data_IF_502188199751
#
_entry.id   IF_502188199751
#
_cell.length_a   1.000
_cell.length_b   1.000
_cell.length_c   1.000
_cell.angle_alpha   90.00
_cell.angle_beta   90.00
_cell.angle_gamma   90.00
#
_symmetry.space_group_name_H-M   'P 1'
#
loop_
_entity.id
_entity.type
_entity.pdbx_description
1 polymer ?
#
# COMPACT_ATOMS: atom_id res chain seq x y z
N UNK A 1 26.95 49.18 -21.81
CA UNK A 1 26.79 49.34 -23.26
C UNK A 1 25.72 50.76 -23.42
N UNK A 2 24.59 50.04 -22.58
CA UNK A 2 23.49 51.48 -22.77
C UNK A 2 23.78 52.80 -22.34
N UNK A 3 24.76 53.08 -20.91
CA UNK A 3 24.87 54.28 -20.98
C UNK A 3 25.58 54.91 -21.67
N UNK A 4 26.66 54.53 -22.05
CA UNK A 4 28.11 55.28 -23.33
C UNK A 4 26.91 55.47 -24.58
N UNK A 5 26.26 54.56 -25.00
CA UNK A 5 25.13 54.87 -26.54
C UNK A 5 24.20 56.08 -25.98
N UNK A 6 23.68 56.25 -24.99
CA UNK A 6 22.78 57.08 -24.36
C UNK A 6 23.23 57.71 -24.04
N UNK A 7 24.93 58.06 -23.64
CA UNK A 7 25.14 59.41 -23.61
C UNK A 7 26.07 59.92 -25.04
N UNK A 8 26.46 59.01 -26.22
CA UNK A 8 26.62 59.34 -27.50
C UNK A 8 25.15 60.04 -28.12
N UNK A 9 24.15 59.12 -28.26
CA UNK A 9 22.92 59.87 -28.67
C UNK A 9 22.52 61.14 -28.15
N UNK A 10 23.40 61.81 -27.07
CA UNK A 10 23.01 63.03 -26.54
C UNK A 10 23.89 63.48 -26.43
N UNK A 11 24.43 63.72 -28.02
CA UNK A 11 25.48 65.12 -28.21
C UNK A 11 26.76 64.75 -27.83
N UNK A 12 27.53 63.84 -27.01
CA UNK A 12 28.83 63.09 -26.65
C UNK A 12 29.56 63.01 -27.77
N UNK A 13 30.69 63.35 -28.15
CA UNK A 13 31.50 62.61 -29.11
C UNK A 13 31.78 61.07 -28.65
N UNK A 14 31.77 60.23 -29.66
CA UNK A 14 31.94 58.79 -29.12
C UNK A 14 33.21 58.54 -28.01
N UNK A 15 34.10 59.22 -28.93
CA UNK A 15 35.34 58.88 -27.54
C UNK A 15 35.00 59.59 -26.16
N UNK A 16 34.21 60.49 -25.87
CA UNK A 16 33.91 61.38 -24.58
C UNK A 16 32.87 60.19 -24.06
N UNK A 17 32.13 60.18 -24.76
CA UNK A 17 30.97 59.36 -24.05
C UNK A 17 31.51 58.36 -23.63
N UNK A 18 32.07 57.57 -23.94
CA UNK A 18 33.35 56.26 -23.67
C UNK A 18 33.88 56.37 -22.36
N UNK A 19 34.57 57.76 -22.30
CA UNK A 19 35.87 57.89 -21.61
C UNK A 19 34.97 57.88 -20.16
N UNK A 20 33.97 59.16 -20.50
CA UNK A 20 32.80 59.26 -19.09
C UNK A 20 32.10 58.39 -18.43
N UNK A 21 31.42 57.65 -19.50
CA UNK A 21 30.93 56.13 -18.88
C UNK A 21 31.63 55.20 -17.96
N UNK A 22 32.81 54.83 -18.65
CA UNK A 22 34.11 54.31 -17.97
C UNK A 22 34.71 55.19 -16.45
N UNK A 23 35.06 56.48 -16.68
CA UNK A 23 35.10 56.83 -15.32
C UNK A 23 33.96 56.97 -13.94
N UNK A 24 32.98 57.03 -14.82
CA UNK A 24 31.27 56.90 -14.32
C UNK A 24 31.77 55.53 -13.02
N UNK A 25 32.37 54.37 -13.72
CA UNK A 25 32.14 53.36 -13.56
C UNK A 25 34.00 52.93 -12.42
N UNK A 26 34.26 54.21 -12.11
CA UNK A 26 35.60 54.06 -11.30
C UNK A 26 36.86 53.21 -12.36
N UNK A 27 36.61 53.51 -13.86
CA UNK A 27 37.46 52.74 -14.62
C UNK A 27 38.53 54.25 -15.64
N UNK A 28 39.12 53.26 -15.95
CA UNK A 28 40.38 54.44 -16.83
C UNK A 28 39.72 54.21 -18.43
N UNK A 29 40.99 55.31 -19.00
CA UNK A 29 41.68 54.60 -20.38
C UNK A 29 41.01 53.60 -20.87
N UNK A 30 41.48 52.34 -20.74
CA UNK A 30 41.59 50.72 -21.19
C UNK A 30 40.02 50.58 -21.20
N UNK A 31 39.40 50.89 -19.81
CA UNK A 31 37.50 50.63 -20.04
C UNK A 31 36.58 51.26 -21.50
N UNK A 32 37.44 52.55 -21.75
CA UNK A 32 36.98 53.40 -22.64
C UNK A 32 37.19 52.97 -23.93
N UNK A 33 38.14 52.21 -23.97
CA UNK A 33 38.53 51.48 -25.59
C UNK A 33 37.82 50.38 -25.43
N UNK A 34 37.86 49.83 -24.67
CA UNK A 34 37.12 48.31 -24.66
C UNK A 34 35.63 48.77 -24.81
N UNK A 35 34.96 49.39 -24.35
CA UNK A 35 33.65 49.53 -24.95
C UNK A 35 33.09 50.62 -26.09
N UNK A 36 33.94 51.49 -26.42
CA UNK A 36 34.04 51.67 -27.88
C UNK A 36 34.16 50.11 -28.70
N UNK A 37 35.20 49.44 -28.99
CA UNK A 37 35.19 48.39 -29.54
C UNK A 37 33.68 47.39 -29.38
N UNK A 38 33.79 47.07 -28.17
CA UNK A 38 32.20 46.29 -28.02
C UNK A 38 31.01 46.68 -28.49
N UNK A 39 30.91 48.15 -28.84
CA UNK A 39 30.10 48.86 -29.13
C UNK A 39 29.95 49.31 -30.54
N UNK A 40 31.03 49.17 -30.89
CA UNK A 40 31.04 49.04 -33.01
C UNK A 40 31.04 47.46 -32.98
N UNK A 41 31.39 46.74 -32.92
CA UNK A 41 31.38 45.20 -32.76
C UNK A 41 29.86 45.17 -32.77
N UNK A 42 29.05 45.46 -31.72
CA UNK A 42 27.62 45.05 -31.55
C UNK A 42 26.60 46.15 -33.24
N UNK A 43 27.34 47.11 -32.93
CA UNK A 43 26.29 48.01 -34.25
C UNK A 43 26.70 47.15 -35.36
N UNK A 44 27.81 46.78 -35.84
CA UNK A 44 27.98 45.99 -36.94
C UNK A 44 27.51 44.51 -36.90
N UNK A 45 27.50 43.83 -36.00
CA UNK A 45 26.91 42.56 -35.82
C UNK A 45 26.20 42.32 -34.60
N UNK A 46 24.33 42.27 -34.49
CA UNK A 46 23.97 42.45 -32.97
C UNK A 46 23.87 41.24 -32.45
N UNK A 47 24.75 39.78 -32.86
CA UNK A 47 24.98 38.88 -31.84
C UNK A 47 26.49 38.78 -31.59
N UNK A 48 27.21 39.84 -32.14
CA UNK A 48 28.77 39.83 -31.35
C UNK A 48 28.62 40.47 -30.06
N UNK A 49 28.01 40.17 -29.02
CA UNK A 49 27.82 40.30 -27.60
C UNK A 49 29.16 39.92 -27.27
N UNK A 50 29.92 41.06 -26.16
CA UNK A 50 30.94 40.69 -25.24
C UNK A 50 30.87 39.60 -24.28
N UNK A 51 31.32 38.52 -24.67
CA UNK A 51 31.49 37.54 -23.41
C UNK A 51 32.52 37.40 -22.56
N UNK A 52 32.14 37.56 -21.42
CA UNK A 52 33.21 37.06 -20.12
C UNK A 52 34.19 35.76 -20.63
N UNK A 53 35.80 36.19 -20.67
CA UNK A 53 36.42 35.32 -20.92
C UNK A 53 37.01 34.38 -19.86
N UNK A 54 36.32 35.13 -18.13
CA UNK A 54 36.06 34.70 -16.66
C UNK A 54 35.68 33.36 -16.81
N UNK A 55 35.17 32.57 -17.62
CA UNK A 55 34.47 30.62 -17.31
C UNK A 55 35.56 30.29 -17.99
N UNK A 56 36.56 29.72 -18.23
CA UNK A 56 37.18 28.59 -19.04
C UNK A 56 36.44 27.34 -18.11
N UNK A 57 37.55 26.05 -19.07
CA UNK A 57 38.16 24.76 -18.11
C UNK A 57 38.22 24.95 -16.79
N UNK A 58 38.50 26.14 -16.29
CA UNK A 58 39.07 25.76 -14.73
C UNK A 58 38.22 26.20 -13.63
N UNK A 59 36.92 26.41 -14.43
CA UNK A 59 35.36 26.72 -13.63
C UNK A 59 34.66 25.66 -13.66
N UNK A 60 34.57 24.95 -14.45
CA UNK A 60 33.89 23.62 -14.67
C UNK A 60 34.25 22.44 -13.49
N UNK A 61 33.72 21.81 -12.84
CA UNK A 61 33.66 20.99 -11.66
C UNK A 61 33.46 19.87 -12.64
N UNK A 62 34.98 18.71 -12.39
CA UNK A 62 35.50 17.63 -13.10
C UNK A 62 34.11 16.74 -13.31
N UNK A 63 33.00 16.98 -12.24
CA UNK A 63 31.91 15.95 -11.83
C UNK A 63 30.89 16.21 -13.66
N UNK A 64 31.04 17.55 -14.10
CA UNK A 64 30.15 17.43 -15.29
C UNK A 64 31.36 17.09 -16.51
N UNK A 65 32.38 15.94 -16.55
CA UNK A 65 32.56 15.09 -17.44
C UNK A 65 31.65 14.12 -17.62
N UNK A 66 30.90 13.63 -18.15
CA UNK A 66 29.98 12.43 -18.58
C UNK A 66 30.88 11.57 -18.21
N UNK A 67 31.61 11.06 -18.59
CA UNK A 67 32.39 9.78 -18.71
C UNK A 67 32.83 9.30 -17.30
N UNK A 68 33.38 10.21 -16.72
CA UNK A 68 33.32 9.94 -15.06
C UNK A 68 32.15 10.15 -14.26
N UNK A 69 31.16 10.91 -14.58
CA UNK A 69 29.83 11.14 -13.83
C UNK A 69 29.06 9.73 -13.98
N UNK A 70 29.32 9.26 -15.43
CA UNK A 70 28.68 7.65 -15.65
C UNK A 70 29.22 6.53 -14.84
N UNK A 71 30.47 6.62 -14.57
CA UNK A 71 31.43 5.69 -14.14
C UNK A 71 31.43 5.77 -12.80
N UNK A 72 31.07 6.95 -12.35
CA UNK A 72 30.30 7.24 -10.62
C UNK A 72 29.53 6.12 -9.96
N UNK A 73 28.05 6.97 -11.22
CA UNK A 73 26.90 6.34 -11.15
C UNK A 73 26.89 4.93 -11.11
N UNK A 74 27.64 4.19 -11.66
CA UNK A 74 27.52 3.05 -11.40
C UNK A 74 28.43 2.33 -10.68
N UNK A 75 29.64 2.48 -10.42
CA UNK A 75 30.14 2.51 -9.00
C UNK A 75 29.13 2.75 -7.79
N UNK A 76 28.52 3.78 -7.46
CA UNK A 76 27.87 4.13 -6.62
C UNK A 76 26.66 3.06 -6.33
N UNK A 77 25.72 2.28 -7.71
CA UNK A 77 24.88 1.79 -8.00
C UNK A 77 24.90 -0.08 -7.36
N UNK A 78 26.35 0.31 -7.86
CA UNK A 78 27.22 -1.30 -7.39
C UNK A 78 27.42 -1.19 -5.79
N UNK A 79 27.23 -0.54 -5.33
CA UNK A 79 27.42 -0.69 -3.96
C UNK A 79 26.26 -0.38 -2.99
N UNK A 80 24.77 -0.60 -3.49
CA UNK A 80 23.37 -0.43 -2.98
C UNK A 80 23.14 0.32 -1.95
N UNK A 81 21.86 0.01 -1.60
CA UNK A 81 21.43 1.83 -0.48
C UNK A 81 22.32 2.11 0.15
N UNK A 82 23.21 1.90 0.93
CA UNK A 82 23.77 2.71 1.66
C UNK A 82 25.17 3.42 1.49
N UNK A 83 24.95 4.08 0.34
CA UNK A 83 26.23 4.89 -0.66
C UNK A 83 26.74 5.79 0.70
N UNK A 84 27.77 6.06 0.80
CA UNK A 84 28.47 7.36 1.08
C UNK A 84 29.27 8.29 0.55
N UNK A 85 29.47 9.71 0.26
CA UNK A 85 30.18 10.44 -0.14
C UNK A 85 31.59 9.79 -0.17
N UNK A 86 32.36 9.20 1.17
CA UNK A 86 33.39 8.66 1.15
C UNK A 86 33.62 7.44 -0.06
N UNK A 87 32.76 6.58 -0.37
CA UNK A 87 32.55 5.59 -1.74
C UNK A 87 33.17 6.36 -2.61
N UNK A 88 33.17 7.58 -3.00
CA UNK A 88 33.51 8.41 -4.09
C UNK A 88 34.79 8.39 -4.23
N UNK A 89 35.35 8.92 -3.22
CA UNK A 89 36.89 9.16 -2.63
C UNK A 89 37.70 7.79 -3.07
N UNK A 90 37.06 6.75 -2.49
CA UNK A 90 37.89 5.22 -2.23
C UNK A 90 37.48 5.12 -3.43
N UNK A 91 36.76 5.10 -4.62
CA UNK A 91 37.28 4.64 -5.99
C UNK A 91 37.58 5.75 -6.77
N UNK A 92 37.26 6.98 -6.40
CA UNK A 92 38.95 7.73 -7.23
C UNK A 92 40.20 7.73 -6.63
N UNK A 93 40.13 7.06 -5.45
CA UNK A 93 41.74 6.95 -5.20
C UNK A 93 42.45 5.46 -5.78
N UNK A 94 41.30 4.55 -6.30
CA UNK A 94 42.12 3.76 -7.32
C UNK A 94 43.22 3.99 -8.27
N UNK A 95 44.54 3.07 -8.03
CA UNK A 95 45.06 3.53 -8.68
C UNK A 95 45.31 4.15 -10.31
N UNK A 96 44.57 3.11 -10.48
CA UNK A 96 44.08 3.07 -12.08
C UNK A 96 42.76 3.81 -12.83
N UNK A 97 42.07 3.93 -11.72
CA UNK A 97 41.06 5.64 -12.41
C UNK A 97 41.91 6.52 -11.56
N UNK A 98 42.53 6.80 -10.50
CA UNK A 98 43.20 8.20 -10.49
C UNK A 98 43.97 8.23 -11.95
N UNK A 99 45.07 7.60 -12.59
CA UNK A 99 45.73 7.38 -13.73
C UNK A 99 45.29 7.91 -14.75
N UNK A 100 43.61 7.40 -15.04
CA UNK A 100 42.84 7.74 -16.18
C UNK A 100 42.19 8.76 -15.91
N UNK A 101 41.80 8.94 -15.17
CA UNK A 101 40.99 10.51 -14.51
C UNK A 101 42.25 12.07 -14.16
N UNK A 102 43.78 11.78 -14.32
CA UNK A 102 44.75 12.51 -14.11
C UNK A 102 44.54 13.09 -12.92
N UNK A 103 44.24 12.62 -11.89
CA UNK A 103 43.74 13.12 -10.66
C UNK A 103 45.31 12.94 -9.47
N UNK A 104 45.62 14.07 -9.50
CA UNK A 104 47.25 14.59 -8.24
C UNK A 104 46.92 14.44 -6.88
N UNK A 105 45.94 14.38 -6.80
CA UNK A 105 44.92 14.26 -4.92
C UNK A 105 43.55 13.83 -4.63
N UNK A 106 43.42 13.27 -3.78
CA UNK A 106 42.01 12.82 -3.68
C UNK A 106 41.07 14.20 -3.46
N UNK A 107 39.87 13.82 -3.66
CA UNK A 107 38.90 14.99 -3.40
C UNK A 107 38.83 14.69 -2.18
N UNK A 108 38.59 15.82 -1.54
CA UNK A 108 37.88 16.33 0.07
C UNK A 108 36.55 16.22 0.26
N UNK A 109 35.58 15.52 1.48
CA UNK A 109 34.94 15.30 1.93
C UNK A 109 33.82 16.16 1.34
N UNK A 110 34.06 17.58 1.35
CA UNK A 110 33.11 18.21 1.03
C UNK A 110 33.01 18.13 -0.49
N UNK A 111 33.89 17.85 -1.39
CA UNK A 111 33.67 17.64 -2.73
C UNK A 111 33.19 16.53 -3.26
N UNK A 112 33.43 15.46 -2.63
CA UNK A 112 32.32 14.48 -2.76
C UNK A 112 30.94 14.59 -2.48
N UNK A 113 30.70 15.54 -1.14
CA UNK A 113 29.36 15.23 -1.04
C UNK A 113 28.86 15.96 -2.40
N UNK A 114 29.31 17.08 -2.63
CA UNK A 114 28.71 17.81 -3.68
C UNK A 114 28.65 16.96 -5.06
N UNK A 115 29.47 16.39 -5.45
CA UNK A 115 29.22 15.43 -6.61
C UNK A 115 28.24 14.18 -6.41
N UNK A 116 28.31 13.51 -5.06
CA UNK A 116 27.05 12.93 -5.11
C UNK A 116 25.37 13.71 -5.22
N UNK A 117 25.39 14.69 -4.96
CA UNK A 117 24.25 15.85 -5.33
C UNK A 117 24.29 16.04 -7.42
N UNK A 118 25.63 16.12 -7.65
CA UNK A 118 25.67 16.50 -8.96
C UNK A 118 25.23 15.18 -9.81
N UNK A 119 25.39 13.73 -9.28
CA UNK A 119 25.45 12.62 -9.95
C UNK A 119 23.84 12.54 -9.44
N UNK A 120 23.06 13.47 -8.61
CA UNK A 120 21.84 13.11 -8.38
C UNK A 120 20.98 12.35 -7.38
N UNK A 121 21.61 11.97 -6.33
CA UNK A 121 21.57 11.69 -4.90
C UNK A 121 21.52 12.87 -3.85
N UNK A 122 20.67 12.57 -2.75
CA UNK A 122 19.94 13.19 -2.23
C UNK A 122 19.70 13.03 -0.82
N UNK A 123 20.69 13.57 -0.06
CA UNK A 123 20.59 13.30 1.78
C UNK A 123 19.01 13.35 2.24
N UNK A 124 18.20 12.28 2.26
CA UNK A 124 16.89 12.51 2.63
C UNK A 124 16.35 10.87 3.24
N UNK A 125 15.49 11.06 4.55
CA UNK A 125 14.75 9.97 4.84
C UNK A 125 14.17 9.64 3.86
N UNK A 126 14.74 7.72 3.64
CA UNK A 126 13.65 7.24 2.59
C UNK A 126 12.37 7.45 2.98
N UNK A 127 11.27 7.93 2.03
CA UNK A 127 9.80 7.35 2.45
C UNK A 127 9.56 6.22 2.14
N UNK A 128 8.77 5.71 3.13
CA UNK A 128 8.22 4.10 2.59
C UNK A 128 6.87 4.49 1.94
N UNK A 129 7.57 3.59 0.89
CA UNK A 129 6.33 3.10 0.14
C UNK A 129 5.33 2.59 0.43
N UNK A 130 3.96 2.55 -0.56
CA UNK A 130 3.17 1.56 -0.05
C UNK A 130 3.67 -0.20 -0.05
N UNK A 131 3.20 -0.94 0.13
CA UNK A 131 3.57 -2.14 0.38
C UNK A 131 3.03 -2.75 -1.00
N UNK A 132 3.37 -2.64 -2.05
CA UNK A 132 2.93 -3.47 -3.67
C UNK A 132 3.64 -4.81 -3.92
N UNK A 133 3.86 -5.69 -2.60
CA UNK A 133 4.20 -7.10 -3.23
C UNK A 133 2.78 -7.79 -3.04
N UNK A 134 3.04 -8.54 -4.07
CA UNK A 134 2.43 -9.93 -4.71
C UNK A 134 0.82 -9.14 -5.59
N UNK A 135 1.04 -7.72 -5.95
CA UNK A 135 -0.14 -7.34 -6.86
C UNK A 135 -0.81 -8.28 -8.43
N UNK A 136 0.72 -8.23 -9.05
CA UNK A 136 0.89 -8.86 -10.13
C UNK A 136 1.17 -10.55 -9.85
N UNK A 137 0.84 -11.06 -8.89
CA UNK A 137 0.97 -12.68 -8.89
C UNK A 137 -0.79 -13.37 -9.73
N UNK A 138 -0.59 -14.18 -10.42
CA UNK A 138 -1.49 -14.62 -11.50
C UNK A 138 -2.74 -14.91 -10.17
N UNK A 139 -2.87 -15.28 -9.26
CA UNK A 139 -3.76 -15.62 -8.39
C UNK A 139 -4.71 -14.68 -7.92
N UNK A 140 -4.16 -13.60 -7.64
CA UNK A 140 -4.26 -11.59 -7.27
C UNK A 140 -5.14 -11.62 -8.88
N UNK A 141 -4.19 -11.02 -9.99
CA UNK A 141 -4.89 -10.66 -10.97
C UNK A 141 -6.05 -12.03 -11.28
N UNK A 142 -6.11 -13.12 -11.70
CA UNK A 142 -7.41 -13.64 -11.99
C UNK A 142 -8.42 -13.58 -10.86
N UNK A 143 -8.20 -13.93 -9.38
CA UNK A 143 -9.76 -12.99 -9.02
C UNK A 143 -10.30 -11.27 -9.31
N UNK A 144 -8.56 -10.39 -9.65
CA UNK A 144 -9.30 -9.37 -10.03
C UNK A 144 -10.42 -9.43 -11.14
N UNK A 145 -9.96 -10.22 -11.71
CA UNK A 145 -10.39 -9.96 -13.19
C UNK A 145 -11.68 -10.41 -13.81
N UNK A 146 -12.14 -11.97 -13.15
CA UNK A 146 -12.40 -13.26 -13.01
C UNK A 146 -13.97 -12.70 -11.94
N UNK A 147 -13.88 -12.04 -11.43
CA UNK A 147 -14.61 -11.82 -9.51
C UNK A 147 -14.52 -11.07 -9.20
N UNK A 148 -13.71 -10.17 -8.81
CA UNK A 148 -14.24 -8.88 -8.48
C UNK A 148 -14.52 -7.77 -9.28
N UNK A 149 -13.85 -7.68 -10.56
CA UNK A 149 -14.62 -6.53 -11.22
C UNK A 149 -15.89 -6.82 -12.56
N UNK A 150 -16.16 -8.24 -12.51
CA UNK A 150 -17.40 -8.03 -13.19
C UNK A 150 -18.37 -8.05 -11.73
N UNK A 151 -18.41 -8.09 -10.48
CA UNK A 151 -19.25 -8.38 -9.53
C UNK A 151 -19.63 -6.66 -9.19
N UNK A 152 -18.20 -5.86 -9.30
CA UNK A 152 -18.31 -4.36 -9.21
C UNK A 152 -19.53 -3.79 -10.40
N UNK A 153 -18.82 -4.13 -11.74
CA UNK A 153 -19.71 -3.95 -13.01
C UNK A 153 -21.31 -4.20 -12.77
N UNK A 154 -21.43 -5.10 -12.72
CA UNK A 154 -22.76 -5.92 -12.31
C UNK A 154 -24.02 -4.62 -11.18
N UNK A 155 -22.89 -3.66 -10.56
CA UNK A 155 -23.51 -3.12 -9.25
C UNK A 155 -23.42 -1.96 -9.54
N UNK A 156 -22.21 -1.07 -10.79
CA UNK A 156 -21.88 0.34 -11.22
C UNK A 156 -22.95 0.84 -11.39
N UNK A 157 -24.36 0.19 -12.92
CA UNK A 157 -24.85 1.07 -13.27
C UNK A 157 -26.07 1.31 -11.95
N UNK A 158 -26.21 0.81 -10.79
CA UNK A 158 -27.38 1.31 -9.86
C UNK A 158 -26.87 2.18 -8.81
N UNK A 159 -25.48 2.02 -8.78
CA UNK A 159 -24.98 3.07 -8.00
C UNK A 159 -24.86 4.73 -8.71
N UNK A 160 -24.87 5.76 -7.29
CA UNK A 160 -24.82 7.00 -7.56
C UNK A 160 -23.52 7.15 -8.68
N UNK A 161 -23.51 8.11 -9.35
CA UNK A 161 -22.20 8.70 -9.83
C UNK A 161 -22.27 10.20 -9.58
N UNK A 162 -21.46 10.60 -9.98
CA UNK A 162 -21.00 12.40 -9.60
C UNK A 162 -19.79 12.71 -10.32
N UNK A 163 -20.38 13.68 -11.22
CA UNK A 163 -19.34 13.90 -12.01
C UNK A 163 -18.72 15.85 -11.40
N UNK A 164 -17.59 16.42 -11.82
CA UNK A 164 -17.03 17.85 -11.15
C UNK A 164 -17.16 18.61 -12.44
N UNK A 165 -18.31 19.99 -12.41
CA UNK A 165 -18.67 20.57 -13.30
C UNK A 165 -18.36 21.97 -12.53
N UNK A 166 -17.99 22.76 -13.29
CA UNK A 166 -17.44 23.59 -12.93
C UNK A 166 -16.47 23.80 -11.38
N UNK A 167 -15.95 22.87 -10.64
CA UNK A 167 -15.39 22.60 -9.61
C UNK A 167 -16.27 22.10 -8.37
N UNK A 168 -17.95 21.93 -8.71
CA UNK A 168 -18.90 21.33 -7.81
C UNK A 168 -19.07 20.19 -8.06
N UNK A 169 -19.21 19.28 -7.42
CA UNK A 169 -19.42 17.63 -7.45
C UNK A 169 -20.95 17.82 -7.67
N UNK A 170 -21.45 17.22 -8.87
CA UNK A 170 -22.76 17.11 -9.46
C UNK A 170 -23.30 15.88 -9.74
N UNK A 171 -24.45 15.09 -9.19
CA UNK A 171 -24.59 13.97 -9.07
C UNK A 171 -24.83 13.40 -10.88
N UNK A 172 -24.97 12.80 -11.16
CA UNK A 172 -24.96 12.02 -12.78
C UNK A 172 -26.91 11.98 -13.01
N UNK A 173 -27.24 12.20 -13.58
CA UNK A 173 -29.01 12.04 -13.50
C UNK A 173 -28.95 10.32 -14.48
N UNK A 174 -29.43 9.43 -13.78
CA UNK A 174 -29.62 7.88 -14.44
C UNK A 174 -30.34 8.45 -16.04
N UNK A 175 -29.27 7.78 -16.80
CA UNK A 175 -30.32 7.62 -18.40
C UNK A 175 -31.79 6.77 -18.35
N UNK A 176 -31.77 5.77 -17.51
CA UNK A 176 -32.52 4.89 -17.33
C UNK A 176 -33.23 5.01 -15.97
N UNK A 177 -34.13 5.96 -15.92
CA UNK A 177 -34.74 6.04 -13.90
C UNK A 177 -35.54 4.41 -14.14
N UNK A 178 -35.46 3.36 -14.51
CA UNK A 178 -36.39 1.98 -14.10
C UNK A 178 -36.03 2.18 -12.30
N UNK A 179 -37.33 1.74 -12.08
CA UNK A 179 -38.05 2.08 -10.53
C UNK A 179 -37.65 1.16 -9.55
N UNK A 180 -36.15 0.89 -9.52
CA UNK A 180 -34.98 0.01 -9.04
C UNK A 180 -34.17 0.94 -8.03
N UNK A 181 -34.28 0.41 -6.96
CA UNK A 181 -33.23 1.04 -5.78
C UNK A 181 -32.26 1.19 -5.90
N UNK A 182 -31.37 2.71 -4.93
CA UNK A 182 -29.91 2.59 -5.71
C UNK A 182 -29.56 1.43 -5.06
N UNK A 183 -27.94 1.32 -4.96
CA UNK A 183 -27.01 0.35 -4.69
C UNK A 183 -25.65 1.33 -3.37
N UNK A 184 -25.46 0.99 -2.54
CA UNK A 184 -25.23 2.10 -2.05
C UNK A 184 -23.99 1.20 -1.22
N UNK A 185 -22.52 1.13 -1.46
CA UNK A 185 -21.66 0.42 -1.28
C UNK A 185 -20.64 0.89 0.17
N UNK A 186 -20.75 -0.06 1.35
CA UNK A 186 -20.07 -0.01 2.59
C UNK A 186 -18.81 -0.38 2.67
N UNK A 187 -17.60 -0.05 2.94
CA UNK A 187 -16.67 -0.14 3.07
C UNK A 187 -15.98 -0.18 4.20
N UNK A 188 -15.55 -1.60 4.89
CA UNK A 188 -15.16 -1.69 6.19
C UNK A 188 -13.81 -2.07 5.73
N UNK A 189 -13.11 -1.53 7.24
CA UNK A 189 -11.81 -1.43 7.53
C UNK A 189 -11.33 -1.09 8.92
N UNK A 190 -10.41 -1.57 9.49
CA UNK A 190 -9.65 -1.31 10.83
C UNK A 190 -8.60 -0.53 10.70
N UNK A 191 -8.35 0.60 11.47
CA UNK A 191 -7.13 1.40 11.50
C UNK A 191 -6.45 1.29 13.25
N UNK A 192 -5.77 1.37 13.61
CA UNK A 192 -5.05 1.37 14.67
C UNK A 192 -4.28 2.83 15.20
N UNK A 193 -5.06 3.32 16.29
CA UNK A 193 -3.97 4.75 16.49
C UNK A 193 -3.17 4.49 17.84
N UNK A 194 -2.06 5.11 17.61
CA UNK A 194 -1.10 4.80 19.03
C UNK A 194 -1.30 6.06 19.70
N UNK A 195 -0.73 5.76 21.03
CA UNK A 195 -0.99 6.88 21.79
C UNK A 195 -0.11 8.15 21.23
N UNK A 196 1.24 8.26 20.97
CA UNK A 196 2.14 8.74 20.90
C UNK A 196 2.46 9.31 19.06
N UNK A 197 1.73 8.73 18.71
CA UNK A 197 1.77 8.98 16.89
C UNK A 197 1.49 10.24 17.00
N UNK A 198 2.13 11.47 16.75
CA UNK A 198 2.36 12.85 16.91
C UNK A 198 3.19 13.55 15.76
N UNK A 199 3.05 14.31 15.67
CA UNK A 199 4.05 15.18 14.19
C UNK A 199 5.67 15.68 15.10
N UNK A 200 6.28 14.20 14.10
CA UNK A 200 7.44 14.94 15.11
C UNK A 200 8.35 15.77 14.01
N UNK A 201 7.73 15.57 12.73
CA UNK A 201 8.86 17.09 12.20
C UNK A 201 7.91 18.81 12.54
N UNK A 202 9.12 19.50 12.99
CA UNK A 202 8.85 20.80 13.11
C UNK A 202 9.95 21.47 13.29
N UNK A 203 9.84 23.16 12.66
CA UNK A 203 11.33 23.87 13.63
C UNK A 203 10.92 24.01 15.17
N UNK A 204 12.78 24.00 15.14
CA UNK A 204 12.90 24.28 16.16
C UNK A 204 13.47 24.90 16.64
N UNK A 205 13.44 26.13 17.31
CA UNK A 205 14.50 27.15 17.75
C UNK A 205 15.62 26.98 18.39
N UNK A 206 16.89 27.36 17.78
CA UNK A 206 18.50 26.97 18.58
C UNK A 206 18.45 26.84 20.23
N UNK A 207 17.34 27.32 20.77
CA UNK A 207 17.61 27.69 22.54
C UNK A 207 17.09 26.57 22.91
N UNK A 208 15.70 26.09 22.16
CA UNK A 208 15.10 24.83 22.65
C UNK A 208 16.06 23.86 23.09
N UNK A 209 16.16 23.35 24.29
CA UNK A 209 16.47 21.85 24.96
C UNK A 209 15.34 20.32 24.46
N UNK A 210 16.04 19.49 24.06
CA UNK A 210 15.18 18.33 23.55
C UNK A 210 14.78 18.32 25.12
N UNK A 211 13.19 17.80 24.53
CA UNK A 211 12.37 17.25 25.84
C UNK A 211 12.40 15.96 25.36
N UNK A 212 12.56 14.80 26.87
CA UNK A 212 12.60 13.66 26.78
C UNK A 212 11.14 13.47 26.31
N UNK A 213 10.71 12.13 25.06
CA UNK A 213 9.94 11.60 25.26
C UNK A 213 9.26 10.33 25.44
N UNK A 214 7.97 9.94 26.44
CA UNK A 214 8.22 8.58 26.42
C UNK A 214 8.14 7.66 25.34
N UNK A 215 8.77 6.53 26.01
CA UNK A 215 9.38 5.05 25.16
C UNK A 215 8.42 4.57 24.62
N UNK A 216 8.60 4.02 23.18
CA UNK A 216 7.66 3.34 22.22
C UNK A 216 6.33 4.16 22.17
N UNK A 217 5.28 3.33 21.47
CA UNK A 217 4.45 3.86 20.73
C UNK A 217 3.40 4.55 22.24
N UNK A 218 3.34 3.88 22.91
CA UNK A 218 2.15 3.80 23.69
C UNK A 218 0.99 3.08 23.80
N UNK A 219 -0.01 3.79 24.16
CA UNK A 219 -1.23 2.65 23.87
C UNK A 219 -2.22 2.61 23.03
N UNK A 220 -2.59 0.97 22.39
CA UNK A 220 -3.60 1.23 20.98
C UNK A 220 -4.64 1.31 21.12
N UNK A 221 -5.36 1.92 20.22
CA UNK A 221 -6.69 1.89 20.28
C UNK A 221 -7.44 1.31 18.74
N UNK A 222 -7.97 0.34 18.22
CA UNK A 222 -8.06 0.03 17.19
C UNK A 222 -9.39 0.86 17.01
N UNK A 223 -10.02 1.40 15.86
CA UNK A 223 -11.58 2.05 15.16
C UNK A 223 -11.49 1.17 14.40
N UNK A 224 -12.82 0.48 14.22
CA UNK A 224 -13.50 -0.15 12.89
C UNK A 224 -14.34 0.46 12.48
N UNK A 225 -14.97 1.18 11.25
CA UNK A 225 -15.87 1.54 11.02
C UNK A 225 -16.54 0.93 9.57
N UNK A 226 -17.79 1.50 8.94
CA UNK A 226 -18.22 1.34 7.21
C UNK A 226 -18.15 3.00 6.95
N UNK A 227 -18.49 3.23 5.68
CA UNK A 227 -17.97 4.60 5.42
C UNK A 227 -18.17 4.07 3.63
N UNK A 228 -19.23 5.00 3.29
CA UNK A 228 -19.88 4.91 1.69
C UNK A 228 -19.29 6.51 1.26
N UNK A 229 -19.71 6.33 0.02
CA UNK A 229 -19.86 7.59 -0.47
C UNK A 229 -21.07 8.36 -0.71
N UNK A 230 -22.07 8.14 -0.63
CA UNK A 230 -22.96 8.30 -0.47
C UNK A 230 -23.49 9.19 0.69
N UNK A 231 -23.39 8.42 1.66
CA UNK A 231 -23.45 8.85 3.30
C UNK A 231 -22.32 9.11 4.40
N UNK A 232 -20.93 9.06 3.93
CA UNK A 232 -19.59 8.91 4.49
C UNK A 232 -20.03 7.80 5.78
N UNK A 233 -19.82 8.03 6.77
CA UNK A 233 -19.12 7.20 7.84
C UNK A 233 -20.72 6.70 8.69
N UNK A 234 -21.12 5.69 8.75
CA UNK A 234 -21.84 4.79 9.07
C UNK A 234 -22.63 5.35 10.13
N UNK A 235 -23.70 5.99 10.20
CA UNK A 235 -24.62 6.71 11.21
C UNK A 235 -26.04 6.63 10.91
N UNK A 236 -27.03 6.66 12.43
CA UNK A 236 -27.99 7.10 11.71
C UNK A 236 -28.27 8.47 11.22
N UNK A 237 -28.95 9.03 10.82
CA UNK A 237 -29.44 10.65 10.28
C UNK A 237 -29.15 11.47 11.08
N UNK A 238 -29.39 11.17 12.22
CA UNK A 238 -29.51 12.35 13.47
C UNK A 238 -28.10 12.00 14.58
N UNK A 239 -27.11 11.19 13.88
CA UNK A 239 -26.10 11.15 14.61
C UNK A 239 -26.03 10.22 15.86
N UNK A 240 -27.13 9.91 16.15
CA UNK A 240 -26.78 9.31 17.53
C UNK A 240 -26.29 7.70 17.55
N UNK A 241 -26.78 7.07 16.61
CA UNK A 241 -26.50 5.46 16.45
C UNK A 241 -25.38 5.97 15.40
N UNK A 242 -24.01 4.78 15.88
CA UNK A 242 -22.86 4.72 14.54
C UNK A 242 -22.48 3.53 14.85
N UNK A 243 -22.56 3.21 13.76
CA UNK A 243 -21.66 1.58 13.57
C UNK A 243 -20.19 1.39 14.02
N UNK A 244 -19.27 2.49 14.32
CA UNK A 244 -18.41 2.25 14.91
C UNK A 244 -17.91 1.56 16.13
N UNK A 245 -16.87 1.68 15.99
CA UNK A 245 -16.35 0.15 16.90
C UNK A 245 -14.63 0.80 17.52
N UNK A 246 -15.08 0.89 18.85
CA UNK A 246 -13.67 1.40 19.33
C UNK A 246 -12.96 0.03 20.47
N UNK A 247 -11.80 -0.61 20.20
CA UNK A 247 -11.27 -1.26 20.23
C UNK A 247 -10.21 -1.60 21.45
N UNK A 248 -9.98 -1.12 22.62
CA UNK A 248 -8.71 -0.91 22.94
C UNK A 248 -8.08 -2.39 23.33
N UNK A 249 -7.04 -2.93 22.29
CA UNK A 249 -6.33 -4.33 21.94
C UNK A 249 -5.30 -4.41 23.18
N UNK A 250 -5.17 -5.60 22.99
CA UNK A 250 -3.85 -5.90 24.80
C UNK A 250 -4.38 -6.96 25.58
N UNK A 251 -3.16 -7.89 25.84
CA UNK A 251 -3.52 -8.46 27.29
C UNK A 251 -3.95 -7.37 28.44
N UNK A 252 -5.41 -8.00 28.77
CA UNK A 252 -5.66 -7.24 30.48
C UNK A 252 -6.77 -5.91 29.84
N UNK A 253 -7.38 -5.58 28.56
CA UNK A 253 -8.04 -5.14 27.88
C UNK A 253 -9.04 -6.05 26.86
N UNK A 254 -9.50 -5.14 25.78
CA UNK A 254 -10.29 -6.30 25.39
C UNK A 254 -10.07 -7.19 24.27
N UNK A 255 -8.25 -7.63 24.43
CA UNK A 255 -8.16 -8.80 24.09
C UNK A 255 -8.00 -8.44 22.23
N UNK A 256 -7.93 -9.65 21.42
CA UNK A 256 -7.86 -9.62 20.16
C UNK A 256 -9.10 -8.96 18.92
N UNK A 257 -9.35 -8.57 18.18
CA UNK A 257 -10.19 -8.10 17.28
C UNK A 257 -10.44 -9.76 16.37
N UNK A 258 -11.33 -10.15 17.24
CA UNK A 258 -11.92 -11.70 16.13
C UNK A 258 -12.85 -11.65 15.17
N UNK A 259 -12.92 -12.73 14.49
CA UNK A 259 -14.09 -13.15 13.51
C UNK A 259 -15.41 -12.46 13.92
N UNK A 260 -15.34 -13.34 15.10
CA UNK A 260 -16.89 -12.57 16.04
C UNK A 260 -17.15 -11.18 16.39
N UNK A 261 -16.08 -10.47 16.67
CA UNK A 261 -16.12 -9.04 16.64
C UNK A 261 -16.25 -8.23 15.33
N UNK A 262 -16.15 -9.22 14.47
CA UNK A 262 -16.65 -8.42 12.76
C UNK A 262 -18.10 -8.58 12.22
N UNK A 263 -18.37 -10.13 13.01
CA UNK A 263 -19.93 -10.66 12.26
C UNK A 263 -20.82 -9.58 13.48
N UNK A 264 -20.26 -9.07 14.84
CA UNK A 264 -20.87 -8.33 15.73
C UNK A 264 -20.97 -6.96 15.34
N UNK A 265 -19.94 -6.44 14.56
CA UNK A 265 -19.81 -5.24 13.94
C UNK A 265 -20.73 -5.24 12.24
N UNK A 266 -20.90 -6.21 11.66
CA UNK A 266 -21.70 -6.39 10.32
C UNK A 266 -23.36 -6.49 11.44
N UNK A 267 -23.57 -7.11 11.50
CA UNK A 267 -24.60 -7.36 12.78
C UNK A 267 -25.39 -5.83 13.11
N UNK A 268 -24.33 -5.49 13.48
CA UNK A 268 -24.54 -3.02 13.70
C UNK A 268 -24.79 -2.84 12.64
N UNK A 269 -24.41 -2.84 11.89
CA UNK A 269 -24.23 -2.12 10.53
C UNK A 269 -25.28 -2.34 10.31
N UNK A 270 -25.74 -3.19 9.77
CA UNK A 270 -26.99 -4.06 9.07
C UNK A 270 -28.51 -3.75 9.75
N UNK A 271 -28.49 -3.48 11.22
CA UNK A 271 -29.22 -3.06 11.99
C UNK A 271 -29.59 -1.34 11.72
N UNK A 272 -28.63 -0.61 11.32
CA UNK A 272 -28.47 0.82 11.18
C UNK A 272 -29.13 0.85 9.70
N UNK A 273 -28.79 0.10 8.59
CA UNK A 273 -29.49 0.33 7.42
C UNK A 273 -30.99 -0.34 7.33
N UNK A 274 -31.36 -1.40 7.71
CA UNK A 274 -32.84 -2.01 7.73
C UNK A 274 -33.42 -0.58 8.24
N UNK A 275 -32.99 0.08 9.68
CA UNK A 275 -33.72 0.95 10.54
C UNK A 275 -33.93 2.43 9.68
N UNK A 276 -32.64 3.00 9.17
CA UNK A 276 -32.97 4.11 8.29
C UNK A 276 -32.54 4.62 7.05
N UNK A 277 -32.33 3.57 6.68
CA UNK A 277 -31.85 3.33 4.79
C UNK A 277 -32.63 2.29 4.24
N UNK A 278 -33.40 1.82 4.30
CA UNK A 278 -34.83 1.07 3.54
C UNK A 278 -34.48 1.12 2.26
N UNK A 279 -34.74 2.67 1.76
CA UNK A 279 -34.72 2.89 0.00
C UNK A 279 -33.72 2.52 -0.84
N UNK A 280 -32.48 2.25 -0.07
CA UNK A 280 -31.82 1.84 -1.02
C UNK A 280 -31.21 0.34 -0.62
N UNK A 281 -30.75 0.00 -1.58
CA UNK A 281 -29.99 -1.81 -1.48
C UNK A 281 -28.54 -1.33 -0.91
N UNK A 282 -27.71 -2.31 0.08
CA UNK A 282 -26.47 -2.34 0.33
C UNK A 282 -25.85 -3.15 0.28
N UNK A 283 -24.32 -2.97 -0.21
CA UNK A 283 -23.50 -4.07 -0.59
C UNK A 283 -22.59 -3.25 0.67
N UNK A 284 -21.69 -4.64 1.43
CA UNK A 284 -20.58 -4.63 2.15
C UNK A 284 -18.99 -5.35 1.27
N UNK A 285 -18.06 -4.48 1.31
CA UNK A 285 -17.11 -4.12 0.93
C UNK A 285 -16.29 -4.22 2.10
N UNK A 286 -15.70 -5.76 2.01
CA UNK A 286 -14.50 -5.91 2.90
C UNK A 286 -13.25 -5.90 2.54
N UNK A 287 -12.03 -6.11 3.22
CA UNK A 287 -10.55 -6.41 2.51
C UNK A 287 -10.51 -8.25 2.93
N UNK A 288 -9.30 -9.06 2.37
CA UNK A 288 -9.29 -10.54 2.23
C UNK A 288 -8.48 -10.59 3.80
N UNK A 289 -8.09 -10.06 4.21
CA UNK A 289 -7.53 -10.20 6.09
C UNK A 289 -8.80 -11.74 6.03
N UNK A 290 -7.58 -12.54 6.70
CA UNK A 290 -8.09 -13.98 7.72
C UNK A 290 -8.84 -14.17 8.18
N UNK A 291 -9.10 -13.19 9.40
CA UNK A 291 -10.01 -12.74 9.58
C UNK A 291 -11.87 -12.30 9.24
N UNK A 292 -11.65 -11.84 7.75
CA UNK A 292 -12.72 -11.91 7.36
C UNK A 292 -13.17 -12.74 6.39
N UNK A 293 -12.45 -13.61 6.21
CA UNK A 293 -12.56 -14.81 5.00
C UNK A 293 -12.64 -16.10 6.23
N UNK A 294 -12.74 -15.66 7.14
CA UNK A 294 -13.33 -17.12 8.03
C UNK A 294 -14.20 -18.29 7.58
N UNK A 295 -13.81 -19.27 7.52
CA UNK A 295 -15.04 -20.53 7.64
C UNK A 295 -15.50 -21.01 8.92
N UNK A 296 -16.07 -21.87 8.80
CA UNK A 296 -17.03 -22.56 9.84
C UNK A 296 -16.09 -23.33 10.57
N UNK A 297 -15.77 -23.77 11.93
CA UNK A 297 -14.49 -24.48 12.44
C UNK A 297 -14.51 -25.73 11.92
N UNK A 298 -15.46 -26.38 11.06
CA UNK A 298 -15.28 -27.80 11.09
C UNK A 298 -15.57 -27.56 9.07
N UNK A 299 -15.34 -27.00 8.77
CA UNK A 299 -15.32 -27.07 7.00
C UNK A 299 -14.72 -27.42 6.34
N UNK A 300 -14.87 -27.90 5.06
CA UNK A 300 -14.12 -28.66 4.56
C UNK A 300 -12.97 -27.93 4.20
N UNK A 301 -11.44 -28.46 4.38
CA UNK A 301 -10.65 -27.68 3.72
C UNK A 301 -9.77 -29.08 3.51
N UNK A 302 -8.89 -28.82 2.41
CA UNK A 302 -8.02 -30.12 1.95
C UNK A 302 -6.67 -30.08 3.04
N UNK A 303 -6.38 -28.89 3.73
CA UNK A 303 -4.81 -28.12 4.54
C UNK A 303 -4.90 -29.51 5.43
N UNK A 304 -3.87 -30.11 5.80
CA UNK A 304 -3.53 -31.22 6.34
C UNK A 304 -4.34 -32.03 6.08
N UNK A 305 -5.24 -32.55 5.51
CA UNK A 305 -5.68 -34.04 5.49
C UNK A 305 -5.22 -35.21 4.76
N UNK A 306 -5.25 -36.17 6.02
CA UNK A 306 -4.03 -37.15 5.57
C UNK A 306 -4.38 -38.27 4.67
N UNK A 307 -3.33 -38.75 3.95
CA UNK A 307 -4.21 -39.18 2.39
C UNK A 307 -4.47 -41.11 2.95
N UNK A 308 -4.32 -41.45 3.91
CA UNK A 308 -4.96 -42.71 4.80
C UNK A 308 -5.94 -42.82 5.26
N UNK A 309 -6.50 -44.03 5.97
CA UNK A 309 -7.55 -43.92 6.51
C UNK A 309 -6.50 -43.48 8.17
N UNK A 310 -7.61 -42.50 8.81
CA UNK A 310 -6.76 -42.69 10.21
C UNK A 310 -7.67 -41.73 11.43
N UNK A 311 -7.60 -42.06 12.58
CA UNK A 311 -8.22 -40.87 13.61
C UNK A 311 -7.70 -39.69 13.62
N UNK A 312 -8.66 -38.21 12.95
CA UNK A 312 -7.97 -37.30 12.35
C UNK A 312 -9.50 -36.62 12.20
N UNK A 313 -9.09 -34.90 13.06
CA UNK A 313 -9.79 -34.37 13.14
C UNK A 313 -9.15 -32.68 13.44
N UNK A 314 -9.51 -31.97 13.51
CA UNK A 314 -9.72 -30.57 13.51
C UNK A 314 -9.41 -29.97 14.92
N UNK A 315 -8.69 -29.47 15.30
CA UNK A 315 -8.86 -29.04 17.05
C UNK A 315 -9.52 -27.87 16.82
N UNK A 316 -10.88 -27.98 17.75
CA UNK A 316 -11.67 -27.37 18.11
C UNK A 316 -11.80 -26.66 19.48
N UNK A 317 -12.00 -25.26 19.69
CA UNK A 317 -12.06 -25.18 21.11
C UNK A 317 -13.62 -25.60 21.77
N UNK A 318 -13.15 -26.18 23.00
CA UNK A 318 -14.14 -26.67 24.12
C UNK A 318 -15.36 -25.30 24.45
N UNK A 319 -16.43 -25.29 24.31
CA UNK A 319 -17.23 -23.99 24.54
C UNK A 319 -17.91 -24.92 25.88
N UNK A 320 -18.24 -24.27 26.87
CA UNK A 320 -19.12 -24.15 27.96
C UNK A 320 -20.64 -24.37 27.61
N UNK A 321 -21.72 -24.89 28.59
CA UNK A 321 -23.07 -24.48 28.29
C UNK A 321 -23.60 -22.89 28.43
N UNK A 322 -23.02 -22.13 28.50
CA UNK A 322 -23.15 -20.91 28.50
C UNK A 322 -22.57 -20.04 27.08
N UNK A 323 -21.47 -20.67 26.55
CA UNK A 323 -21.29 -20.31 25.07
C UNK A 323 -19.76 -19.40 25.28
N UNK A 324 -19.47 -19.83 27.03
CA UNK A 324 -17.76 -19.46 27.00
C UNK A 324 -16.88 -20.60 26.63
N UNK A 325 -15.37 -20.48 26.29
CA UNK A 325 -14.60 -21.06 25.96
C UNK A 325 -13.61 -21.18 27.20
N UNK A 326 -13.91 -22.57 27.30
CA UNK A 326 -13.07 -23.48 28.15
C UNK A 326 -11.73 -23.46 28.54
N UNK A 327 -11.54 -22.87 29.84
CA UNK A 327 -9.19 -22.80 29.70
C UNK A 327 -9.20 -24.23 30.53
N UNK A 328 -8.01 -24.59 30.16
CA UNK A 328 -7.47 -25.40 31.01
C UNK A 328 -6.80 -25.16 32.16
N UNK A 329 -6.04 -26.28 32.95
CA UNK A 329 -5.44 -25.19 34.01
C UNK A 329 -4.51 -25.09 34.12
N UNK A 330 -3.45 -24.70 32.97
CA UNK A 330 -2.90 -24.01 32.29
C UNK A 330 -2.97 -22.63 32.00
N UNK A 331 -4.35 -22.49 31.71
CA UNK A 331 -4.74 -20.82 31.79
C UNK A 331 -4.85 -21.05 30.23
N UNK A 332 -4.71 -21.76 29.06
CA UNK A 332 -4.49 -22.00 27.93
C UNK A 332 -6.09 -22.33 27.64
N UNK A 333 -6.52 -22.19 26.15
CA UNK A 333 -7.74 -22.98 25.42
C UNK A 333 -7.68 -24.26 25.66
N UNK A 334 -8.73 -24.79 25.69
CA UNK A 334 -9.19 -26.54 25.82
C UNK A 334 -9.27 -26.49 24.75
N UNK A 335 -8.65 -27.47 24.35
CA UNK A 335 -8.76 -28.02 22.42
C UNK A 335 -9.56 -29.23 22.54
N UNK A 336 -10.79 -29.62 21.70
CA UNK A 336 -10.93 -31.00 21.38
C UNK A 336 -11.12 -31.44 19.67
N UNK A 337 -10.87 -32.53 19.45
CA UNK A 337 -10.99 -32.88 17.48
C UNK A 337 -12.17 -33.25 17.48
N UNK A 338 -12.74 -32.28 16.30
CA UNK A 338 -13.54 -32.40 15.76
C UNK A 338 -13.90 -32.62 14.58
N UNK A 339 -14.39 -33.60 14.17
CA UNK A 339 -14.70 -34.31 12.71
C UNK A 339 -14.94 -32.54 11.68
N UNK A 340 -14.75 -33.04 10.44
CA UNK A 340 -14.68 -31.89 9.67
C UNK A 340 -16.49 -32.64 9.05
N UNK A 341 -17.25 -31.34 8.29
CA UNK A 341 -18.20 -31.60 7.67
C UNK A 341 -18.09 -32.46 6.12
N UNK A 342 -18.86 -33.06 6.31
CA UNK A 342 -19.25 -34.14 4.73
C UNK A 342 -18.79 -32.93 3.68
N UNK A 343 -18.14 -34.01 2.45
CA UNK A 343 -18.11 -32.88 1.12
C UNK A 343 -19.31 -33.09 0.35
N UNK A 344 -19.45 -32.57 -0.87
CA UNK A 344 -20.46 -32.45 -1.77
C UNK A 344 -20.04 -33.07 -3.36
N UNK A 345 -20.60 -34.33 -3.68
CA UNK A 345 -20.09 -34.49 -4.94
C UNK A 345 -21.07 -34.87 -6.29
N UNK A 346 -21.15 -34.37 -6.97
CA UNK A 346 -22.32 -34.74 -8.29
C UNK A 346 -23.29 -34.48 -7.79
N UNK A 347 -23.90 -33.27 -7.13
CA UNK A 347 -25.05 -33.26 -6.58
C UNK A 347 -25.38 -34.53 -4.98
N UNK A 348 -25.01 -34.94 -5.04
CA UNK A 348 -24.95 -36.06 -3.44
C UNK A 348 -23.46 -36.15 -2.12
N UNK A 349 -24.20 -35.74 -1.40
CA UNK A 349 -23.62 -35.62 0.28
C UNK A 349 -22.40 -37.03 0.31
N UNK A 350 -21.18 -36.44 0.44
CA UNK A 350 -19.71 -37.38 0.25
C UNK A 350 -19.46 -37.56 1.92
N UNK A 351 -19.77 -38.50 2.48
CA UNK A 351 -19.34 -38.85 3.54
C UNK A 351 -17.59 -38.90 3.93
N UNK A 352 -16.74 -38.04 4.82
CA UNK A 352 -15.25 -38.33 5.15
C UNK A 352 -15.15 -38.86 6.04
N UNK A 353 -15.93 -39.33 6.74
CA UNK A 353 -15.54 -40.46 8.04
C UNK A 353 -16.50 -41.74 7.71
N UNK A 354 -16.10 -43.21 8.19
CA UNK A 354 -16.45 -44.59 8.03
C UNK A 354 -17.81 -43.99 8.51
N UNK A 355 -18.86 -44.63 8.43
CA UNK A 355 -20.22 -44.64 8.85
C UNK A 355 -20.19 -46.00 9.78
N UNK A 356 -20.87 -46.19 11.10
CA UNK A 356 -21.08 -46.67 11.92
C UNK A 356 -21.59 -48.80 11.22
N UNK A 357 -20.77 -48.96 11.98
CA UNK A 357 -20.75 -50.78 11.79
C UNK A 357 -19.51 -50.87 10.40
N UNK A 358 -19.10 -50.00 10.24
CA UNK A 358 -17.62 -50.49 9.33
C UNK A 358 -16.65 -51.03 10.25
N UNK A 359 -15.59 -51.19 10.22
CA UNK A 359 -14.88 -51.78 10.42
C UNK A 359 -13.27 -50.86 10.70
N UNK A 360 -13.41 -49.12 10.32
CA UNK A 360 -12.90 -48.26 10.38
C UNK A 360 -13.89 -47.15 11.31
N UNK A 361 -14.98 -47.71 11.73
CA UNK A 361 -16.24 -46.34 11.87
C UNK A 361 -15.71 -45.69 12.90
N UNK A 362 -15.71 -44.37 12.15
CA UNK A 362 -15.36 -42.65 13.24
C UNK A 362 -14.62 -42.48 12.60
N UNK A 363 -13.24 -43.21 11.76
CA UNK A 363 -12.26 -42.66 11.55
C UNK A 363 -12.11 -42.11 10.12
N UNK A 364 -11.37 -40.77 10.00
CA UNK A 364 -11.45 -40.35 8.54
C UNK A 364 -11.07 -41.18 7.36
N UNK A 365 -11.61 -41.19 6.31
CA UNK A 365 -11.50 -42.18 5.21
C UNK A 365 -9.85 -42.04 4.77
N UNK A 366 -9.39 -40.91 4.94
CA UNK A 366 -8.12 -40.43 4.19
C UNK A 366 -8.34 -39.68 2.38
N UNK A 367 -7.71 -38.62 1.94
CA UNK A 367 -7.96 -38.27 0.44
C UNK A 367 -7.86 -39.16 -0.73
N UNK A 368 -6.88 -40.52 -0.25
CA UNK A 368 -6.64 -41.44 -1.74
C UNK A 368 -8.43 -42.31 -1.85
N UNK A 369 -9.30 -42.37 -0.94
CA UNK A 369 -10.06 -43.32 -0.76
C UNK A 369 -11.27 -42.16 -1.25
N UNK A 370 -11.40 -40.88 -0.51
CA UNK A 370 -12.60 -40.02 -1.06
C UNK A 370 -12.44 -39.84 -2.69
N UNK A 371 -10.92 -39.37 -2.90
CA UNK A 371 -10.83 -39.39 -4.62
C UNK A 371 -10.99 -40.36 -5.37
N UNK A 372 -11.06 -41.59 -4.72
CA UNK A 372 -11.03 -43.08 -5.62
C UNK A 372 -12.63 -42.85 -5.82
N UNK A 373 -13.37 -42.69 -4.78
CA UNK A 373 -14.78 -42.38 -4.43
C UNK A 373 -15.22 -41.77 -5.66
N UNK A 374 -14.60 -40.55 -6.06
CA UNK A 374 -14.74 -39.43 -7.27
C UNK A 374 -14.62 -40.02 -8.61
N UNK A 375 -13.54 -41.00 -8.25
CA UNK A 375 -13.37 -41.56 -9.81
C UNK A 375 -11.79 -40.97 -10.20
N UNK A 376 -11.46 -40.64 -9.04
CA UNK A 376 -9.61 -40.56 -9.33
C UNK A 376 -8.84 -41.42 -9.55
N UNK A 377 -7.88 -41.74 -10.41
CA UNK A 377 -6.87 -42.74 -9.76
C UNK A 377 -5.50 -42.35 -9.04
N UNK A 378 -5.44 -42.42 -7.43
CA UNK A 378 -4.43 -41.64 -6.95
C UNK A 378 -3.18 -42.77 -6.48
N UNK A 379 -3.33 -44.54 -7.16
CA UNK A 379 -2.68 -45.34 -7.06
C UNK A 379 -1.22 -44.85 -6.56
N UNK A 380 -0.20 -43.74 -7.90
CA UNK A 380 0.72 -43.63 -7.98
C UNK A 380 0.97 -41.76 -6.94
N UNK A 381 -0.40 -41.14 -6.71
CA UNK A 381 -0.26 -39.99 -6.24
C UNK A 381 0.16 -39.49 -4.36
N UNK A 382 1.07 -38.61 -4.35
CA UNK A 382 1.41 -38.25 -2.74
C UNK A 382 0.13 -37.50 -2.55
N UNK A 383 0.85 -37.49 -1.22
CA UNK A 383 -0.19 -36.78 -0.14
C UNK A 383 -0.60 -35.50 -0.51
N UNK A 384 0.62 -34.15 -0.48
CA UNK A 384 0.90 -33.47 -0.55
C UNK A 384 2.23 -33.51 -1.51
N UNK A 385 2.35 -32.44 -2.24
CA UNK A 385 4.04 -32.12 -3.28
C UNK A 385 4.37 -31.19 -2.54
N UNK A 386 5.64 -31.38 -2.43
CA UNK A 386 6.34 -29.93 -1.50
C UNK A 386 6.15 -28.50 -2.30
N UNK A 387 6.33 -28.86 -3.53
CA UNK A 387 5.92 -27.78 -4.25
C UNK A 387 5.78 -28.00 -5.56
N UNK A 388 4.39 -27.92 -5.68
CA UNK A 388 3.28 -28.19 -6.88
C UNK A 388 3.88 -27.04 -8.07
N UNK A 389 4.23 -28.02 -9.36
CA UNK A 389 4.25 -26.86 -10.45
C UNK A 389 3.11 -25.84 -10.58
N UNK A 390 3.47 -24.59 -11.43
CA UNK A 390 1.98 -23.81 -11.72
C UNK A 390 1.55 -24.30 -12.76
N UNK A 391 -0.05 -23.88 -12.31
CA UNK A 391 -0.98 -24.36 -13.59
C UNK A 391 -0.88 -25.57 -13.36
N UNK A 392 -0.56 -27.19 -12.23
CA UNK A 392 -0.72 -28.04 -12.26
C UNK A 392 -1.86 -28.42 -10.97
N UNK A 393 -3.07 -29.38 -11.88
CA UNK A 393 -4.25 -29.20 -11.11
C UNK A 393 -4.53 -30.94 -10.55
N UNK A 394 -3.59 -31.64 -10.77
CA UNK A 394 -3.86 -33.08 -11.02
C UNK A 394 -2.43 -34.04 -9.82
N UNK A 395 -1.49 -33.16 -9.68
CA UNK A 395 0.04 -33.35 -9.32
C UNK A 395 0.38 -34.59 -7.80
N UNK A 396 -1.22 -34.26 -7.24
CA UNK A 396 -0.88 -35.08 -5.85
C UNK A 396 -2.59 -34.76 -5.00
N UNK A 397 -2.97 -35.71 -4.28
CA UNK A 397 -4.33 -36.10 -3.78
C UNK A 397 -4.88 -34.72 -2.93
N UNK A 398 -3.58 -33.49 -2.26
CA UNK A 398 -4.12 -32.15 -2.02
C UNK A 398 -4.78 -31.43 -2.80
N UNK A 399 -3.96 -31.21 -4.30
CA UNK A 399 -4.39 -30.67 -4.94
C UNK A 399 -5.35 -30.76 -5.54
N UNK A 400 -5.82 -32.06 -6.39
CA UNK A 400 -7.09 -32.34 -7.06
C UNK A 400 -8.19 -31.72 -5.51
N UNK A 401 -8.24 -32.53 -4.27
CA UNK A 401 -9.41 -31.91 -3.59
C UNK A 401 -9.21 -30.22 -3.04
N UNK A 402 -8.38 -30.02 -3.65
CA UNK A 402 -8.65 -28.19 -3.32
C UNK A 402 -8.86 -27.73 -4.92
N UNK A 403 -8.89 -28.16 -6.14
CA UNK A 403 -9.94 -27.50 -7.00
C UNK A 403 -10.87 -28.52 -6.96
N UNK A 404 -11.56 -29.18 -6.00
CA UNK A 404 -12.87 -29.43 -6.71
C UNK A 404 -14.05 -28.42 -5.55
N UNK A 405 -15.34 -28.40 -6.10
CA UNK A 405 -15.93 -27.51 -6.03
C UNK A 405 -16.39 -26.69 -4.81
N UNK A 406 -16.62 -28.03 -3.83
CA UNK A 406 -17.07 -28.01 -2.48
C UNK A 406 -16.20 -27.48 -1.62
N UNK A 407 -14.50 -27.66 -2.03
CA UNK A 407 -14.05 -27.43 -1.77
C UNK A 407 -13.04 -25.82 -1.60
N UNK A 408 -13.45 -25.15 -2.84
CA UNK A 408 -13.67 -24.02 -3.48
C UNK A 408 -14.73 -22.78 -2.95
N UNK A 409 -15.68 -23.57 -2.79
CA UNK A 409 -16.96 -22.76 -2.79
C UNK A 409 -17.68 -22.55 -1.22
N UNK A 410 -16.65 -22.88 -0.30
CA UNK A 410 -16.96 -23.10 1.32
C UNK A 410 -17.48 -21.76 1.57
N UNK A 411 -19.07 -21.31 1.91
CA UNK A 411 -19.68 -20.52 2.26
C UNK A 411 -18.78 -19.74 3.61
N UNK A 412 -18.22 -18.33 3.93
CA UNK A 412 -17.77 -18.05 4.78
C UNK A 412 -18.90 -16.91 5.69
N UNK A 413 -18.34 -17.33 7.22
CA UNK A 413 -19.12 -16.92 8.34
C UNK A 413 -19.92 -15.79 8.18
N UNK A 414 -18.98 -14.82 7.41
CA UNK A 414 -19.39 -13.51 7.30
C UNK A 414 -20.53 -13.61 5.89
N UNK A 415 -20.14 -13.63 5.00
CA UNK A 415 -21.32 -13.65 4.02
C UNK A 415 -22.31 -14.50 4.03
N UNK A 416 -22.42 -15.69 5.05
CA UNK A 416 -23.61 -16.51 5.50
C UNK A 416 -24.28 -15.37 6.30
N UNK A 417 -23.90 -14.93 7.51
CA UNK A 417 -24.73 -13.85 8.26
C UNK A 417 -25.60 -12.76 7.74
N UNK A 418 -24.56 -11.87 6.48
CA UNK A 418 -25.34 -11.04 5.89
C UNK A 418 -26.11 -11.24 4.51
N UNK A 419 -26.06 -12.45 4.16
CA UNK A 419 -26.74 -13.21 3.37
C UNK A 419 -28.31 -13.73 3.56
N UNK A 420 -27.75 -13.85 5.05
CA UNK A 420 -28.86 -14.59 5.98
C UNK A 420 -30.52 -13.00 6.15
N UNK A 421 -29.78 -12.19 6.55
CA UNK A 421 -30.66 -10.49 6.54
C UNK A 421 -30.94 -10.25 4.56
N UNK A 422 -30.06 -10.33 3.66
CA UNK A 422 -30.48 -9.79 2.36
C UNK A 422 -29.12 -9.22 1.63
N UNK A 423 -28.11 -9.14 2.53
CA UNK A 423 -26.94 -7.84 2.27
C UNK A 423 -25.87 -8.93 1.47
N UNK A 424 -25.25 -8.45 0.77
CA UNK A 424 -23.92 -8.99 -0.91
C UNK A 424 -23.11 -8.69 0.39
N UNK A 425 -21.96 -9.45 0.08
CA UNK A 425 -20.85 -9.25 0.71
C UNK A 425 -19.76 -9.12 -0.73
N UNK A 426 -18.97 -8.81 -0.72
CA UNK A 426 -17.75 -8.09 -1.73
C UNK A 426 -16.46 -8.38 -1.21
N UNK A 427 -15.51 -9.40 -1.68
CA UNK A 427 -14.01 -9.00 -0.76
C UNK A 427 -13.02 -8.00 -1.99
N UNK A 428 -12.27 -7.20 -1.13
CA UNK A 428 -11.28 -6.40 -2.05
C UNK A 428 -10.19 -7.64 -2.90
N UNK A 429 -9.67 -7.04 -3.47
CA UNK A 429 -8.65 -7.95 -4.09
C UNK A 429 -7.35 -8.04 -3.01
N UNK A 430 -6.42 -8.72 -3.26
CA UNK A 430 -5.62 -8.99 -2.25
C UNK A 430 -4.45 -7.97 -2.99
N UNK A 431 -3.70 -7.06 -1.74
CA UNK A 431 -2.73 -6.25 -2.09
C UNK A 431 -3.21 -4.83 -2.79
N UNK A 432 -4.72 -4.92 -3.45
CA UNK A 432 -4.87 -3.90 -3.80
C UNK A 432 -5.71 -2.32 -3.00
N UNK A 433 -4.69 -2.06 -1.80
CA UNK A 433 -5.47 -1.08 -1.28
C UNK A 433 -5.97 0.27 -1.84
N UNK A 434 -5.57 0.79 -2.97
CA UNK A 434 -6.10 1.98 -3.77
C UNK A 434 -7.32 1.55 -4.05
N UNK A 435 -8.22 0.57 -4.24
CA UNK A 435 -9.45 -0.25 -3.79
C UNK A 435 -10.36 0.22 -3.09
N UNK A 436 -9.36 0.68 -1.90
CA UNK A 436 -10.09 0.28 -0.26
C UNK A 436 -9.93 2.22 0.10
N UNK A 437 -10.90 2.42 -0.82
CA UNK A 437 -10.93 4.25 -0.51
C UNK A 437 -11.19 4.64 1.37
N UNK A 438 -11.46 3.84 1.92
CA UNK A 438 -11.44 4.06 3.64
C UNK A 438 -10.25 4.14 4.31
N UNK A 439 -8.97 3.61 3.40
CA UNK A 439 -7.74 3.83 3.63
C UNK A 439 -7.33 5.24 3.88
N UNK A 440 -7.89 6.14 3.09
CA UNK A 440 -8.01 7.63 2.96
C UNK A 440 -8.61 7.84 3.91
N UNK A 441 -9.50 7.95 4.03
CA UNK A 441 -10.10 8.59 5.74
C UNK A 441 -9.76 7.86 6.68
N UNK A 442 -8.86 6.96 6.79
CA UNK A 442 -8.03 6.95 8.27
C UNK A 442 -6.95 7.59 7.67
N UNK A 443 -6.48 7.57 6.42
CA UNK A 443 -4.83 8.23 6.77
C UNK A 443 -5.32 10.09 6.89
N UNK A 444 -6.13 10.52 6.40
CA UNK A 444 -7.15 11.89 6.87
C UNK A 444 -7.25 12.35 8.47
N UNK A 445 -8.07 11.14 9.09
CA UNK A 445 -7.86 10.70 10.51
C UNK A 445 -6.85 10.76 11.21
N UNK A 446 -6.13 10.08 11.26
CA UNK A 446 -4.68 9.94 11.20
C UNK A 446 -3.48 11.27 10.79
N UNK A 447 -4.37 11.54 10.32
CA UNK A 447 -3.04 13.27 10.30
C UNK A 447 -3.68 14.05 11.03
N UNK A 448 -4.69 14.34 11.31
CA UNK A 448 -5.60 15.31 12.16
C UNK A 448 -5.25 14.99 13.46
N UNK A 449 -5.53 12.96 13.74
CA UNK A 449 -5.12 13.06 15.26
C UNK A 449 -3.17 13.32 15.80
N UNK A 450 -2.36 13.16 14.79
CA UNK A 450 -0.94 13.59 14.92
C UNK A 450 -0.92 15.50 15.08
N UNK A 451 -1.81 15.78 14.66
CA UNK A 451 -1.41 17.73 15.16
C UNK A 451 -2.46 17.94 16.57
N UNK A 452 -3.33 17.18 17.22
CA UNK A 452 -3.30 16.68 18.74
C UNK A 452 -2.42 17.24 19.57
N UNK A 453 -1.86 17.78 20.59
CA UNK A 453 -0.99 17.82 21.60
C UNK A 453 -1.20 16.63 22.28
N UNK A 454 0.11 16.45 23.36
CA UNK A 454 0.34 15.25 23.44
C UNK A 454 -1.00 15.34 24.88
N UNK A 455 -1.54 14.31 25.16
CA UNK A 455 -2.55 14.10 26.39
C UNK A 455 -1.50 13.33 27.52
#
# INVERSE_FOLDING_TARGET
MQYFLHAYVNGDTWTNAALNTAKFIGRGKYLSRKVRGWSTAFILDREDLPVSKYGGAWTKSRIHDEDLKSELLTHLQSLGKYVTATAIIDYLGQPDVAKRYRLKKAISLATAERWMSGCGFRWTMARGGQYVDGHERDDVVTYRQSIFLPAWYALEPRMRRWSVIGGELVEEQAQDADSQSHIVAWFHDESTFYAHDRRKKRWIHGSETPTPQPKGEGSLLMAADFVSADYGWLCSPDRNESARVLFCAGKGRDGYFSNDEIIRHAEKAMAILERYYQHDDHVFIFDNAPTHVKRADCSVSARNMPKGCKEWGIDVPVWDANGKIVLGPDGRTLMTKACISNGFFNGSPQEFYWPEGHKHAGKFKGMAQILTERGYDVTNLKAQCKQCASGATTCCCWRILFNQPDFINVEMILESTCSARGFQVIYLPKFHCELNFIEQCWGYAKRIYRCYPMS
#
